data_IF_300557171782
#
_entry.id   IF_300557171782
#
_cell.length_a   1.000
_cell.length_b   1.000
_cell.length_c   1.000
_cell.angle_alpha   90.00
_cell.angle_beta   90.00
_cell.angle_gamma   90.00
#
_symmetry.space_group_name_H-M   'P 1'
#
loop_
_entity.id
_entity.type
_entity.pdbx_description
1 polymer ?
#
# COMPACT_ATOMS: atom_id res chain seq x y z
N UNK A 1 16.47 0.39 9.06
CA UNK A 1 16.77 -1.18 9.91
C UNK A 1 15.90 -2.54 9.34
N UNK A 2 14.43 -2.55 9.45
CA UNK A 2 14.01 -3.73 9.11
C UNK A 2 14.15 -4.47 7.93
N UNK A 3 13.90 -3.45 6.79
CA UNK A 3 14.40 -3.91 5.08
C UNK A 3 16.05 -4.55 4.92
N UNK A 4 17.10 -3.54 5.64
CA UNK A 4 18.67 -3.76 6.00
C UNK A 4 18.69 -5.14 6.30
N UNK A 5 18.09 -5.63 7.38
CA UNK A 5 18.33 -6.91 8.53
C UNK A 5 17.76 -7.89 7.65
N UNK A 6 16.44 -7.32 6.81
CA UNK A 6 16.09 -9.16 6.31
C UNK A 6 16.34 -9.05 4.56
N UNK A 7 16.96 -8.36 4.14
CA UNK A 7 17.26 -8.27 2.98
C UNK A 7 15.55 -8.18 1.80
N UNK A 8 14.76 -7.45 2.53
CA UNK A 8 13.01 -7.31 2.20
C UNK A 8 12.69 -6.27 1.83
N UNK A 9 11.77 -6.30 0.93
CA UNK A 9 11.02 -5.46 0.12
C UNK A 9 9.89 -4.86 1.22
N UNK A 10 9.73 -3.83 1.61
CA UNK A 10 8.68 -3.62 2.69
C UNK A 10 7.20 -2.86 1.51
N UNK A 11 6.27 -3.49 1.79
CA UNK A 11 5.01 -2.85 0.45
C UNK A 11 4.28 -2.55 2.02
N UNK A 12 3.00 -1.44 1.28
CA UNK A 12 1.98 -1.40 2.16
C UNK A 12 0.76 -1.34 1.80
N UNK A 13 -0.32 -1.95 2.99
CA UNK A 13 -1.23 -2.22 2.75
C UNK A 13 -2.67 -1.54 3.83
N UNK A 14 -3.06 -0.62 2.97
CA UNK A 14 -3.83 0.49 3.55
C UNK A 14 -5.24 -0.39 4.50
N UNK A 15 -5.17 -0.41 5.84
CA UNK A 15 -7.19 -0.99 6.65
C UNK A 15 -7.96 0.08 6.01
N UNK A 16 -7.53 1.43 5.58
CA UNK A 16 -8.30 2.35 5.12
C UNK A 16 -8.99 3.31 6.30
N UNK A 17 -8.85 2.85 7.66
CA UNK A 17 -9.32 3.24 9.14
C UNK A 17 -9.04 4.75 8.73
N UNK A 18 -7.52 4.95 8.50
CA UNK A 18 -7.02 6.21 8.62
C UNK A 18 -6.58 6.89 7.15
N UNK A 19 -7.12 7.78 6.68
CA UNK A 19 -6.92 8.60 5.34
C UNK A 19 -5.71 9.72 5.67
N UNK A 20 -4.71 10.01 5.21
CA UNK A 20 -3.71 11.29 5.18
C UNK A 20 -4.90 12.23 5.18
N UNK A 21 -4.43 13.46 5.88
CA UNK A 21 -4.45 14.89 5.22
C UNK A 21 -4.63 14.84 3.47
N UNK A 22 -3.40 14.29 2.84
CA UNK A 22 -2.97 14.56 1.27
C UNK A 22 -3.30 13.95 0.90
N UNK A 23 -4.13 12.87 1.03
CA UNK A 23 -4.78 11.75 0.40
C UNK A 23 -6.50 12.36 0.24
N UNK A 24 -7.20 12.79 1.40
CA UNK A 24 -8.21 13.33 1.03
C UNK A 24 -7.83 14.77 0.19
N UNK A 25 -6.93 15.70 0.53
CA UNK A 25 -6.44 17.03 -0.51
C UNK A 25 -6.43 16.16 -2.12
N UNK A 26 -6.24 14.91 -2.20
CA UNK A 26 -6.01 14.56 -3.70
C UNK A 26 -7.45 13.79 -3.87
N UNK A 27 -8.34 13.60 -3.12
CA UNK A 27 -9.81 13.00 -3.21
C UNK A 27 -9.69 11.71 -3.33
N UNK A 28 -8.65 11.04 -2.90
CA UNK A 28 -8.35 9.83 -3.25
C UNK A 28 -9.72 8.97 -2.38
N UNK A 29 -9.85 7.86 -3.77
CA UNK A 29 -11.35 7.38 -3.00
C UNK A 29 -11.04 5.86 -2.50
N UNK A 30 -11.97 5.35 -2.16
CA UNK A 30 -11.91 3.55 -1.88
C UNK A 30 -11.50 2.72 -2.38
N UNK A 31 -11.97 3.18 -3.84
CA UNK A 31 -11.09 1.94 -4.59
C UNK A 31 -10.15 2.42 -5.24
N UNK A 32 -9.44 3.49 -4.93
CA UNK A 32 -8.30 4.07 -5.89
C UNK A 32 -7.17 3.55 -4.71
N UNK A 33 -7.35 3.43 -3.23
CA UNK A 33 -6.56 2.81 -1.88
C UNK A 33 -6.69 0.77 -2.15
N UNK A 34 -7.68 0.56 -2.60
CA UNK A 34 -8.02 -0.89 -2.83
C UNK A 34 -7.42 -1.35 -4.49
N UNK A 35 -6.75 -0.42 -4.93
CA UNK A 35 -6.07 -0.92 -6.49
C UNK A 35 -4.80 -0.59 -5.68
N UNK A 36 -4.25 0.07 -4.85
CA UNK A 36 -3.18 0.36 -4.69
C UNK A 36 -2.54 -0.85 -3.12
N UNK A 37 -3.52 -1.23 -3.02
CA UNK A 37 -3.31 -2.47 -2.26
C UNK A 37 -3.11 -3.95 -2.96
N UNK A 38 -4.20 -3.97 -3.58
CA UNK A 38 -4.48 -4.96 -5.09
C UNK A 38 -2.71 -4.88 -5.57
N UNK A 39 -2.37 -4.01 -5.86
CA UNK A 39 -1.39 -3.89 -6.86
C UNK A 39 -0.08 -4.18 -5.88
N UNK A 40 0.52 -3.97 -4.35
CA UNK A 40 0.92 -4.65 -3.37
C UNK A 40 1.07 -5.74 -3.12
N UNK A 41 0.03 -6.28 -2.90
CA UNK A 41 -0.31 -7.80 -2.95
C UNK A 41 0.17 -8.95 -4.02
N UNK A 42 -0.34 -8.25 -5.12
CA UNK A 42 0.23 -8.72 -6.66
C UNK A 42 1.82 -8.72 -6.46
N UNK A 43 2.34 -8.05 -6.29
CA UNK A 43 4.04 -8.03 -5.84
C UNK A 43 4.63 -8.90 -5.02
N UNK A 44 3.74 -8.99 -3.73
CA UNK A 44 4.30 -9.70 -2.68
C UNK A 44 4.24 -11.19 -2.84
N UNK A 45 3.11 -11.40 -3.74
CA UNK A 45 2.59 -13.03 -3.80
C UNK A 45 2.87 -13.55 -5.34
N UNK A 46 4.06 -12.25 -5.89
CA UNK A 46 4.53 -12.71 -7.17
C UNK A 46 3.32 -12.74 -8.16
N UNK A 47 2.52 -12.33 -8.67
CA UNK A 47 1.41 -12.84 -9.74
C UNK A 47 0.89 -11.81 -10.18
N UNK A 48 1.47 -11.92 -11.59
CA UNK A 48 1.41 -11.27 -12.68
C UNK A 48 0.23 -10.87 -13.59
#
# INVERSE_FOLDING_TARGET
VLAEETGTKILTLSPLEGISKSEQAKNTSYFDKMQENLASLKEALECT
#
